data_IF_798989646152
#
_entry.id   IF_798989646152
#
_cell.length_a   1.000
_cell.length_b   1.000
_cell.length_c   1.000
_cell.angle_alpha   90.00
_cell.angle_beta   90.00
_cell.angle_gamma   90.00
#
_symmetry.space_group_name_H-M   'P 1'
#
loop_
_entity.id
_entity.type
_entity.pdbx_description
1 polymer ?
#
# COMPACT_ATOMS: atom_id res chain seq x y z
N UNK A 1 -0.39 -22.72 -13.13
CA UNK A 1 0.91 -21.99 -13.44
C UNK A 1 0.48 -20.92 -12.44
N UNK A 2 0.95 -20.67 -11.55
CA UNK A 2 0.34 -19.27 -10.95
C UNK A 2 1.65 -18.41 -11.37
N UNK A 3 1.19 -17.41 -11.96
CA UNK A 3 2.27 -16.43 -12.60
C UNK A 3 2.74 -15.74 -11.40
N UNK A 4 3.26 -15.48 -10.64
CA UNK A 4 4.86 -14.86 -9.81
C UNK A 4 5.02 -13.73 -10.57
N UNK A 5 3.86 -12.60 -11.24
CA UNK A 5 4.05 -11.50 -11.47
C UNK A 5 5.08 -10.59 -10.72
N UNK A 6 6.53 -10.80 -11.05
CA UNK A 6 7.35 -9.94 -10.33
C UNK A 6 7.42 -8.76 -10.07
N UNK A 7 6.65 -7.79 -10.91
CA UNK A 7 6.30 -6.80 -10.69
C UNK A 7 5.47 -6.06 -10.01
N UNK A 8 4.29 -7.08 -9.41
CA UNK A 8 3.08 -7.39 -8.21
C UNK A 8 3.91 -7.76 -6.97
N UNK A 9 3.14 -6.76 -5.78
CA UNK A 9 3.56 -7.33 -4.34
C UNK A 9 2.76 -7.14 -3.29
N UNK A 10 2.46 -7.55 -2.54
CA UNK A 10 1.81 -8.07 -1.55
C UNK A 10 2.12 -7.24 -0.30
N UNK A 11 1.61 -6.24 0.45
CA UNK A 11 1.59 -5.72 1.04
C UNK A 11 0.85 -6.22 2.63
N UNK A 12 1.65 -6.72 3.66
CA UNK A 12 1.38 -7.75 4.87
C UNK A 12 0.33 -6.93 5.75
N UNK A 13 -0.91 -7.65 5.56
CA UNK A 13 -2.16 -7.19 6.85
C UNK A 13 -2.26 -6.20 7.82
N UNK A 14 -1.06 -6.36 8.52
CA UNK A 14 -0.26 -5.64 9.87
C UNK A 14 -0.06 -4.44 9.46
N UNK A 15 0.99 -4.21 8.52
CA UNK A 15 1.66 -2.94 8.03
C UNK A 15 0.42 -2.11 7.28
N UNK A 16 -0.56 -2.59 6.34
CA UNK A 16 -1.58 -2.07 6.17
C UNK A 16 -2.79 -1.23 7.39
N UNK A 17 -2.57 -1.82 8.43
CA UNK A 17 -3.31 -1.71 9.53
C UNK A 17 -2.74 -0.38 10.44
N UNK A 18 -1.22 -0.43 10.77
CA UNK A 18 -0.25 0.29 10.86
C UNK A 18 -0.25 1.79 10.09
N UNK A 19 -0.46 1.62 8.72
CA UNK A 19 -0.29 2.46 7.74
C UNK A 19 -1.66 2.84 7.94
N UNK A 20 -2.81 2.65 7.88
CA UNK A 20 -4.00 3.20 8.43
C UNK A 20 -3.95 3.94 9.56
N UNK A 21 -3.98 3.54 10.42
CA UNK A 21 -3.75 4.82 11.97
C UNK A 21 -2.71 5.83 11.69
N UNK A 22 -2.00 5.97 10.23
CA UNK A 22 -1.69 7.20 9.71
C UNK A 22 -2.51 8.19 9.00
N UNK A 23 -3.18 7.81 8.59
CA UNK A 23 -4.70 8.42 7.71
C UNK A 23 -5.33 9.50 8.63
N UNK A 24 -5.63 10.87 9.03
CA UNK A 24 -6.83 11.68 9.39
C UNK A 24 -8.10 11.20 8.81
N UNK A 25 -8.32 10.58 7.58
CA UNK A 25 -9.31 10.08 7.03
C UNK A 25 -8.92 9.38 5.53
N UNK A 26 -10.14 8.38 5.42
CA UNK A 26 -9.90 7.13 4.62
C UNK A 26 -10.54 8.16 3.21
N UNK A 27 -9.95 9.30 2.86
CA UNK A 27 -10.72 9.84 1.59
C UNK A 27 -9.37 9.90 0.60
N UNK A 28 -9.74 10.26 -0.76
CA UNK A 28 -8.59 10.25 -1.80
C UNK A 28 -7.61 11.28 -1.29
N UNK A 29 -7.90 12.25 -1.55
CA UNK A 29 -7.24 13.67 -0.60
C UNK A 29 -6.03 13.47 0.01
N UNK A 30 -7.01 13.06 1.63
CA UNK A 30 -5.84 12.44 2.23
C UNK A 30 -4.72 11.34 2.21
N UNK A 31 -4.89 10.23 1.62
CA UNK A 31 -3.97 9.03 1.06
C UNK A 31 -3.31 9.57 0.32
N UNK A 32 -3.63 10.13 -0.86
CA UNK A 32 -2.82 10.95 -1.72
C UNK A 32 -1.63 12.04 -1.15
N UNK A 33 -2.38 12.78 0.10
CA UNK A 33 -1.48 13.69 0.20
C UNK A 33 -0.59 13.11 1.26
N UNK A 34 -1.03 12.09 2.46
CA UNK A 34 -0.23 11.30 3.18
C UNK A 34 0.74 10.34 2.81
N UNK A 35 0.46 9.73 1.63
CA UNK A 35 0.77 8.39 0.99
C UNK A 35 1.71 8.27 -0.47
N UNK A 36 1.34 9.18 -1.01
CA UNK A 36 1.75 10.22 -2.12
C UNK A 36 1.21 8.24 -3.24
N UNK A 37 0.11 7.83 -3.26
CA UNK A 37 -0.71 6.73 -3.77
C UNK A 37 -2.07 6.89 -4.08
N UNK A 38 -2.62 6.86 -5.30
CA UNK A 38 -4.33 6.62 -5.05
C UNK A 38 -4.92 6.00 -4.05
N UNK A 39 -6.19 6.55 -4.36
CA UNK A 39 -7.07 5.38 -3.36
C UNK A 39 -7.09 4.25 -3.70
N UNK A 40 -7.06 4.17 -4.83
CA UNK A 40 -7.35 3.04 -5.85
C UNK A 40 -6.56 2.22 -4.82
N UNK A 41 -5.31 2.46 -4.78
CA UNK A 41 -4.26 1.37 -4.45
C UNK A 41 -3.93 1.46 -3.15
N UNK A 42 -4.48 1.91 -1.99
CA UNK A 42 -4.96 1.97 -0.71
C UNK A 42 -6.31 0.92 -0.66
N UNK A 43 -6.82 1.11 -1.49
CA UNK A 43 -8.00 -0.25 -1.36
C UNK A 43 -8.03 -1.49 -1.66
N UNK A 44 -7.10 -1.37 -2.72
CA UNK A 44 -6.29 -2.63 -3.13
C UNK A 44 -5.43 -3.25 -2.12
N UNK A 45 -4.33 -2.38 -0.90
CA UNK A 45 -3.88 -3.00 -0.32
C UNK A 45 -4.81 -3.97 1.21
N UNK A 46 -5.99 -2.49 1.31
CA UNK A 46 -7.18 -3.09 1.96
C UNK A 46 -7.54 -4.44 2.24
N UNK A 47 -7.81 -5.08 0.75
CA UNK A 47 -8.79 -5.95 0.07
C UNK A 47 -7.53 -7.23 -0.21
N UNK A 48 -6.54 -6.93 0.38
CA UNK A 48 -5.12 -8.20 0.63
C UNK A 48 -4.98 -8.55 -1.10
N UNK A 49 -5.23 -7.26 -2.12
CA UNK A 49 -4.70 -7.53 -2.94
C UNK A 49 -3.55 -6.78 -3.53
N UNK A 50 -2.51 -7.59 -4.47
CA UNK A 50 -1.46 -6.73 -4.79
C UNK A 50 -1.15 -5.58 -5.71
N UNK A 51 -0.40 -4.86 -5.50
CA UNK A 51 0.00 -3.76 -6.10
C UNK A 51 1.07 -3.70 -6.90
N UNK A 52 1.54 -2.56 -7.74
CA UNK A 52 3.04 -2.49 -7.94
C UNK A 52 4.40 -2.85 -7.30
N UNK A 53 5.60 -3.78 -7.17
CA UNK A 53 6.48 -3.88 -6.26
C UNK A 53 6.90 -2.55 -6.22
N UNK A 54 7.46 -1.37 -7.18
CA UNK A 54 7.68 -0.18 -7.10
C UNK A 54 7.38 0.77 -6.22
N UNK A 55 5.82 0.49 -5.95
CA UNK A 55 4.98 1.38 -5.46
C UNK A 55 4.85 0.49 -3.55
N UNK A 56 4.88 -0.74 -3.40
CA UNK A 56 5.18 -0.67 -2.03
C UNK A 56 6.25 -0.79 -1.85
N UNK A 57 7.54 -0.55 -2.30
CA UNK A 57 9.02 -0.44 -1.85
C UNK A 57 9.38 1.07 -1.43
N UNK A 58 8.15 1.88 -2.12
CA UNK A 58 8.45 3.67 -2.14
C UNK A 58 8.10 4.02 -0.89
N UNK A 59 6.36 3.40 -0.54
CA UNK A 59 5.55 3.23 0.08
C UNK A 59 6.23 3.07 2.03
N UNK A 60 6.71 1.66 1.51
CA UNK A 60 7.61 1.15 3.19
C UNK A 60 8.55 1.72 3.21
N UNK A 61 9.55 1.90 2.12
CA UNK A 61 10.84 2.37 2.99
C UNK A 61 10.55 3.68 3.31
N UNK A 62 9.32 4.75 2.84
CA UNK A 62 9.14 6.08 3.37
C UNK A 62 8.38 5.96 4.89
N UNK A 63 8.17 4.73 5.36
CA UNK A 63 7.39 4.74 6.42
C UNK A 63 8.53 3.85 7.44
N UNK A 64 9.38 3.54 6.61
CA UNK A 64 10.74 2.55 7.56
C UNK A 64 9.90 1.01 7.81
N UNK A 65 9.50 0.55 7.40
CA UNK A 65 8.51 -0.73 7.50
C UNK A 65 8.88 -1.58 6.27
N UNK A 66 9.18 -3.02 7.02
CA UNK A 66 9.08 -3.80 5.90
C UNK A 66 8.42 -4.35 5.04
N UNK A 67 8.69 -4.95 3.89
CA UNK A 67 7.33 -5.46 2.80
C UNK A 67 7.01 -7.00 3.25
#
# INVERSE_FOLDING_TARGET
MHTDNPRLSYVHPRTVEKLGGKLRAQTAECVMNTFGISVNTWVKMRKGMPIRKSVAERLLKRFEMDL
#
